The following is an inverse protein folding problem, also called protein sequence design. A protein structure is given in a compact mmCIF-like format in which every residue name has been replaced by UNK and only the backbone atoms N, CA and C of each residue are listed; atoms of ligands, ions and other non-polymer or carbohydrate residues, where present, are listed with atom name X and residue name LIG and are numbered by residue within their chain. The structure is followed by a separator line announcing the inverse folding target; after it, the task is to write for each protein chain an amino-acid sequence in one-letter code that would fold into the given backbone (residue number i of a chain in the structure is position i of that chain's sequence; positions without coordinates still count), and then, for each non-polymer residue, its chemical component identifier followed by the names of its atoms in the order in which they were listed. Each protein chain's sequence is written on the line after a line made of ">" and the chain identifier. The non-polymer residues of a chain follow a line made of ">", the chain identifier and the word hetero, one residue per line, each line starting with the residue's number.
data_IF_576948206173
#
_entry.id   IF_576948206173
#
_cell.length_a   1.000
_cell.length_b   1.000
_cell.length_c   1.000
_cell.angle_alpha   90.00
_cell.angle_beta   90.00
_cell.angle_gamma   90.00
#
_symmetry.space_group_name_H-M   'P 1'
#
loop_
_entity.id
_entity.type
_entity.pdbx_description
1 polymer ?
#
# COMPACT_ATOMS: atom_id res chain seq x y z
N UNK A 1 -21.76 -2.09 -4.60
CA UNK A 1 -22.09 -1.13 -3.62
C UNK A 1 -22.44 -1.51 -2.69
N UNK A 2 -21.09 -1.17 -1.70
CA UNK A 2 -20.33 -1.53 -0.67
C UNK A 2 -21.32 -0.79 0.60
N UNK A 3 -22.15 -1.33 1.75
CA UNK A 3 -22.65 -1.11 2.85
C UNK A 3 -22.07 -0.99 4.17
N UNK A 4 -21.23 0.06 4.19
CA UNK A 4 -20.35 0.31 5.93
C UNK A 4 -21.51 0.59 6.87
N UNK A 5 -21.58 -0.36 7.95
CA UNK A 5 -21.38 0.21 9.31
C UNK A 5 -19.98 0.58 9.62
N UNK A 6 -20.08 1.92 9.96
CA UNK A 6 -19.37 3.14 10.10
C UNK A 6 -17.91 3.34 11.68
N UNK A 7 -18.84 3.34 12.27
CA UNK A 7 -18.50 3.44 14.05
C UNK A 7 -17.46 2.71 14.37
N UNK A 8 -16.92 1.31 13.68
CA UNK A 8 -16.02 0.11 14.55
C UNK A 8 -14.57 -0.07 13.79
N UNK A 9 -14.78 0.33 12.49
CA UNK A 9 -13.23 0.42 11.60
C UNK A 9 -12.70 1.82 11.79
N UNK A 10 -13.23 2.82 12.13
CA UNK A 10 -12.57 3.62 11.47
C UNK A 10 -11.21 4.12 12.85
N UNK A 11 -11.65 3.19 13.94
CA UNK A 11 -10.60 3.61 15.07
C UNK A 11 -9.13 2.77 14.94
N UNK A 12 -9.36 2.06 13.78
CA UNK A 12 -8.23 0.73 13.26
C UNK A 12 -7.35 1.82 12.20
N UNK A 13 -7.91 2.67 11.32
CA UNK A 13 -7.47 2.70 10.34
C UNK A 13 -7.03 4.27 10.32
N UNK A 14 -5.60 4.08 9.75
CA UNK A 14 -4.81 5.59 10.10
C UNK A 14 -4.97 6.10 8.76
N UNK A 15 -5.26 7.29 8.22
CA UNK A 15 -5.94 8.02 7.30
C UNK A 15 -4.48 9.13 7.13
N UNK A 16 -4.16 9.42 6.14
CA UNK A 16 -2.56 10.28 5.82
C UNK A 16 -3.11 11.23 4.51
N UNK A 17 -3.22 12.12 4.85
CA UNK A 17 -3.40 13.18 3.48
C UNK A 17 -1.60 13.97 3.33
N UNK A 18 -0.69 13.70 4.15
CA UNK A 18 0.77 14.19 3.51
C UNK A 18 1.64 13.13 3.83
N UNK A 19 2.07 13.37 2.83
CA UNK A 19 3.52 12.10 2.89
C UNK A 19 4.33 12.06 4.11
N UNK A 20 5.13 13.16 4.69
CA UNK A 20 5.42 13.13 6.05
C UNK A 20 4.80 12.65 7.14
N UNK A 21 3.68 13.10 7.21
CA UNK A 21 2.95 12.15 8.11
C UNK A 21 2.70 10.64 8.25
N UNK A 22 3.24 9.98 7.13
CA UNK A 22 2.90 8.57 6.74
C UNK A 22 4.62 8.38 6.71
N UNK A 23 5.46 9.19 6.43
CA UNK A 23 6.78 8.42 6.92
C UNK A 23 7.33 8.72 8.47
N UNK A 24 6.79 9.86 8.86
CA UNK A 24 7.05 9.21 10.27
C UNK A 24 6.19 8.40 11.17
N UNK A 25 5.17 7.86 11.13
CA UNK A 25 4.39 6.72 11.42
C UNK A 25 5.37 5.54 11.13
N UNK A 26 5.13 5.09 9.63
CA UNK A 26 6.20 3.72 9.05
C UNK A 26 7.47 3.87 9.41
N UNK A 27 8.04 4.61 9.88
CA UNK A 27 9.46 4.59 10.20
C UNK A 27 9.75 4.65 12.16
N UNK A 28 8.74 4.83 12.81
CA UNK A 28 8.40 5.19 14.15
C UNK A 28 9.97 4.81 15.12
N UNK A 29 9.40 3.33 14.57
CA UNK A 29 10.66 2.54 15.44
C UNK A 29 12.19 2.75 15.12
N UNK A 30 12.49 2.88 14.05
CA UNK A 30 13.91 3.60 13.60
C UNK A 30 14.04 4.95 14.17
N UNK A 31 13.02 5.79 13.92
CA UNK A 31 13.29 7.18 14.20
C UNK A 31 13.21 7.39 15.88
N UNK A 32 12.79 6.43 17.19
CA UNK A 32 12.69 6.34 18.29
C UNK A 32 14.46 5.10 18.48
N UNK A 33 14.56 4.33 17.64
CA UNK A 33 15.82 3.88 17.96
C UNK A 33 17.32 4.55 18.35
N UNK A 34 17.04 5.28 17.37
CA UNK A 34 18.33 6.33 17.00
C UNK A 34 17.98 7.86 17.73
N UNK A 35 17.09 7.57 17.80
CA UNK A 35 16.47 9.38 18.77
C UNK A 35 16.93 10.40 17.68
N UNK A 36 16.00 10.00 16.91
CA UNK A 36 16.28 11.41 15.65
C UNK A 36 15.12 12.04 14.54
N UNK A 37 15.24 13.28 14.60
CA UNK A 37 14.06 13.78 13.52
C UNK A 37 13.63 13.26 12.24
N UNK A 38 12.66 13.04 11.63
CA UNK A 38 12.26 12.16 10.20
C UNK A 38 13.41 12.96 9.04
N UNK A 39 13.61 14.19 9.20
CA UNK A 39 14.39 14.61 8.98
C UNK A 39 16.36 14.39 8.59
N UNK A 40 16.61 14.49 10.40
CA UNK A 40 18.35 13.99 10.78
C UNK A 40 18.52 12.60 9.93
N UNK A 41 16.57 11.70 10.45
CA UNK A 41 17.45 10.27 9.77
C UNK A 41 17.28 10.34 8.14
N UNK A 42 16.55 11.01 7.47
CA UNK A 42 16.64 11.49 6.01
C UNK A 42 18.08 11.62 6.01
N UNK A 43 18.21 13.09 6.59
CA UNK A 43 20.28 13.36 6.07
C UNK A 43 21.07 12.28 6.52
N UNK A 44 20.66 11.05 7.00
CA UNK A 44 21.84 9.94 7.81
C UNK A 44 21.50 8.83 6.59
N UNK A 45 20.42 8.87 6.17
CA UNK A 45 20.38 7.72 5.38
C UNK A 45 19.59 6.10 6.30
N UNK A 46 19.26 6.59 6.99
CA UNK A 46 18.13 5.62 7.87
C UNK A 46 17.38 5.00 7.74
N UNK A 47 16.62 5.82 6.37
CA UNK A 47 15.27 5.61 6.43
C UNK A 47 15.38 4.59 4.63
N UNK A 48 14.16 3.91 4.74
CA UNK A 48 14.17 3.48 3.01
C UNK A 48 13.22 4.40 2.11
N UNK A 49 13.71 5.28 2.43
CA UNK A 49 13.08 6.40 1.01
C UNK A 49 11.93 5.81 -0.30
N UNK A 50 13.01 5.19 -0.67
CA UNK A 50 12.51 4.64 -2.08
C UNK A 50 11.24 4.16 -1.59
N UNK A 51 11.16 2.94 -0.65
CA UNK A 51 10.12 1.59 -0.30
C UNK A 51 8.81 2.59 0.04
N UNK A 52 9.18 3.79 1.12
CA UNK A 52 8.06 4.70 1.74
C UNK A 52 7.38 5.29 0.59
N UNK A 53 8.17 5.82 -0.53
CA UNK A 53 7.65 6.46 -1.84
C UNK A 53 6.43 6.03 -2.85
N UNK A 54 7.50 4.63 -2.64
CA UNK A 54 6.36 3.44 -3.42
C UNK A 54 5.42 2.92 -2.52
N UNK A 55 5.35 3.29 -1.89
CA UNK A 55 4.01 3.09 -0.26
C UNK A 55 2.97 3.91 -1.28
N UNK A 56 3.47 5.37 -0.97
CA UNK A 56 3.15 6.24 -0.89
C UNK A 56 2.14 6.66 -2.35
N UNK A 57 2.92 6.29 -3.15
CA UNK A 57 2.62 6.10 -5.12
C UNK A 57 1.17 5.34 -4.67
N UNK A 58 1.51 3.87 -4.41
CA UNK A 58 0.08 3.06 -4.40
C UNK A 58 -0.59 3.67 -3.50
N UNK A 59 -0.59 4.42 -2.36
CA UNK A 59 -1.95 4.50 -1.52
C UNK A 59 -2.55 5.40 -2.37
N UNK A 60 -2.01 6.82 -3.34
CA UNK A 60 -2.34 7.42 -4.61
C UNK A 60 -3.50 6.84 -5.67
N UNK A 61 -3.18 5.14 -5.40
CA UNK A 61 -3.78 4.55 -6.87
C UNK A 61 -5.15 3.83 -6.26
N UNK A 62 -5.16 3.72 -4.84
CA UNK A 62 -5.95 2.62 -4.34
C UNK A 62 -7.40 3.32 -4.68
N UNK A 63 -8.67 2.47 -4.82
CA UNK A 63 -9.61 2.98 -4.23
C UNK A 63 -10.37 3.73 -3.14
N UNK A 64 -11.29 4.49 -2.94
CA UNK A 64 -11.38 5.34 -1.69
C UNK A 64 -12.01 3.79 -0.63
N UNK A 65 -12.49 2.93 -0.72
CA UNK A 65 -12.65 1.89 0.12
C UNK A 65 -11.61 0.65 0.57
N UNK A 66 -10.46 1.10 -0.35
CA UNK A 66 -9.44 0.00 -0.30
C UNK A 66 -8.21 0.61 0.57
N UNK A 67 -8.21 -0.68 1.49
CA UNK A 67 -7.05 0.02 2.53
C UNK A 67 -5.73 -0.62 2.21
N UNK A 68 -4.29 -0.14 2.98
CA UNK A 68 -3.23 -1.35 2.67
C UNK A 68 -3.12 -1.34 4.55
N UNK A 69 -2.92 -2.83 4.16
CA UNK A 69 -2.27 -3.77 5.88
C UNK A 69 -0.70 -4.30 6.12
N UNK A 70 -0.83 -3.76 6.89
CA UNK A 70 0.62 -4.92 7.61
C UNK A 70 0.54 -5.85 8.59
N UNK A 71 0.25 -6.77 8.13
CA UNK A 71 0.47 -8.19 8.94
C UNK A 71 1.99 -8.37 9.88
N UNK A 72 1.93 -8.86 10.94
CA UNK A 72 3.14 -9.19 11.70
C UNK A 72 3.43 -10.78 11.26
N UNK A 73 5.08 -10.86 10.85
CA UNK A 73 5.50 -12.07 9.96
C UNK A 73 4.87 -13.39 10.33
N UNK A 74 4.50 -13.83 11.75
CA UNK A 74 3.76 -14.93 12.50
C UNK A 74 2.10 -15.14 12.14
N UNK A 75 1.56 -13.86 11.61
CA UNK A 75 0.42 -14.10 11.56
C UNK A 75 0.37 -13.98 9.74
N UNK A 76 1.01 -13.19 8.96
CA UNK A 76 1.07 -13.72 7.69
C UNK A 76 1.63 -15.12 7.08
N UNK A 77 2.24 -15.70 8.16
CA UNK A 77 2.59 -17.30 7.77
C UNK A 77 1.24 -18.39 8.05
N UNK A 78 0.04 -17.44 8.85
CA UNK A 78 -0.97 -18.62 8.73
C UNK A 78 -2.10 -17.87 7.67
N UNK A 79 -2.07 -16.79 7.09
CA UNK A 79 -2.71 -16.23 6.36
C UNK A 79 -2.75 -16.42 5.29
N UNK A 80 -1.28 -16.73 4.53
CA UNK A 80 -1.02 -17.17 3.27
C UNK A 80 -0.70 -18.53 2.97
N UNK A 81 -0.88 -19.11 1.98
CA UNK A 81 -0.72 -20.50 1.57
C UNK A 81 0.79 -20.28 0.57
N UNK A 82 1.98 -19.75 1.16
CA UNK A 82 3.04 -19.59 0.61
C UNK A 82 3.95 -20.70 0.51
N UNK A 83 4.56 -21.02 -0.90
CA UNK A 83 5.76 -22.21 -0.87
C UNK A 83 6.66 -21.41 -0.59
N UNK A 84 6.94 -19.87 -0.83
CA UNK A 84 8.04 -18.69 -1.01
C UNK A 84 8.95 -18.76 0.50
N UNK A 85 10.00 -18.53 -0.04
CA UNK A 85 10.77 -18.43 1.06
C UNK A 85 10.76 -17.08 1.98
N UNK A 86 10.36 -15.97 1.38
CA UNK A 86 9.64 -14.93 2.17
C UNK A 86 8.00 -14.42 2.36
N UNK A 87 7.47 -14.97 3.19
CA UNK A 87 6.13 -14.58 3.57
C UNK A 87 6.03 -13.13 3.40
N UNK A 88 4.77 -12.21 2.62
CA UNK A 88 4.51 -11.32 2.01
C UNK A 88 3.41 -11.04 3.16
N UNK A 89 4.40 -9.63 4.01
CA UNK A 89 3.48 -9.19 5.32
C UNK A 89 2.32 -7.77 5.07
N UNK A 90 2.68 -7.31 3.84
CA UNK A 90 1.90 -6.07 3.48
C UNK A 90 0.86 -6.53 2.29
N UNK A 91 -0.45 -6.09 2.83
CA UNK A 91 -1.49 -6.42 1.52
C UNK A 91 -2.29 -5.46 1.46
N UNK A 92 -2.92 -5.15 0.31
CA UNK A 92 -4.20 -4.15 -0.12
C UNK A 92 -5.38 -5.13 0.06
N UNK A 93 -6.36 -4.35 -0.17
CA UNK A 93 -8.34 -4.68 0.24
C UNK A 93 -8.86 -4.17 0.70
N UNK A 94 -10.58 -4.84 0.67
CA UNK A 94 -11.67 -4.00 1.33
C UNK A 94 -12.24 -4.93 1.91
N UNK A 95 -12.06 -3.99 3.55
CA UNK A 95 -13.27 -4.81 4.34
C UNK A 95 -14.82 -4.99 3.96
N UNK A 96 -15.20 -6.48 4.06
CA UNK A 96 -16.62 -6.47 3.79
C UNK A 96 -17.59 -6.26 4.95
N UNK A 97 -16.85 -6.64 6.21
CA UNK A 97 -17.88 -6.58 7.13
C UNK A 97 -16.57 -6.82 8.61
N UNK A 98 -16.92 -6.23 9.72
CA UNK A 98 -16.59 -6.67 10.79
C UNK A 98 -17.20 -7.21 11.87
N UNK A 99 -16.48 -7.31 12.75
CA UNK A 99 -16.91 -8.26 14.51
C UNK A 99 -16.29 -6.74 15.05
N UNK A 100 -16.70 -6.97 16.53
CA UNK A 100 -16.18 -6.37 17.35
C UNK A 100 -14.09 -6.74 17.35
N UNK A 101 -13.94 -7.81 17.05
CA UNK A 101 -11.92 -8.54 17.17
C UNK A 101 -11.88 -8.35 15.97
N UNK A 102 -12.67 -8.74 15.01
CA UNK A 102 -12.02 -8.66 13.21
C UNK A 102 -12.51 -8.50 12.52
N UNK A 103 -11.39 -7.78 11.68
CA UNK A 103 -12.10 -7.54 9.98
C UNK A 103 -12.21 -8.87 9.09
N UNK A 104 -13.06 -8.39 8.00
CA UNK A 104 -13.35 -9.54 6.70
C UNK A 104 -12.58 -8.97 6.02
N UNK A 105 -11.62 -9.37 5.01
CA UNK A 105 -11.28 -8.69 3.55
C UNK A 105 -12.75 -9.15 2.66
N UNK A 106 -12.81 -8.63 1.79
CA UNK A 106 -13.40 -8.79 0.53
C UNK A 106 -12.91 -9.43 -0.07
N UNK A 107 -11.72 -8.51 -0.45
CA UNK A 107 -10.63 -8.65 -1.89
C UNK A 107 -9.33 -8.80 -1.03
N UNK A 108 -8.02 -9.66 -0.70
CA UNK A 108 -7.29 -8.79 -0.72
C UNK A 108 -5.61 -9.55 -1.90
N UNK A 109 -4.47 -8.25 -1.62
CA UNK A 109 -3.59 -8.78 -2.45
C UNK A 109 -2.51 -8.25 -2.36
N UNK A 110 -1.61 -9.18 -2.54
CA UNK A 110 0.42 -8.28 -1.71
C UNK A 110 0.41 -7.27 -2.89
N UNK A 111 1.13 -6.39 -1.31
CA UNK A 111 1.03 -4.58 -2.06
C UNK A 111 2.36 -4.99 -2.79
N UNK A 112 3.31 -5.43 -2.51
CA UNK A 112 4.68 -4.99 -2.98
C UNK A 112 4.70 -4.84 -4.61
N UNK A 113 4.13 -5.92 -5.59
CA UNK A 113 4.35 -6.05 -7.26
C UNK A 113 3.08 -5.16 -7.74
N UNK A 114 1.99 -4.24 -6.47
CA UNK A 114 1.39 -2.97 -6.59
C UNK A 114 2.15 -1.81 -6.43
N UNK A 115 2.77 -1.87 -5.30
CA UNK A 115 3.89 -0.61 -5.06
C UNK A 115 4.70 -0.86 -6.17
N UNK A 116 5.64 -1.45 -7.13
CA UNK A 116 6.50 -1.36 -8.19
C UNK A 116 5.54 -1.11 -8.92
N UNK A 117 4.20 -1.46 -9.59
CA UNK A 117 3.37 -1.19 -10.62
C UNK A 117 3.16 0.42 -10.47
N UNK A 118 3.02 0.85 -9.08
CA UNK A 118 2.44 2.40 -8.79
C UNK A 118 3.57 3.00 -8.99
N UNK A 119 4.86 2.65 -8.68
CA UNK A 119 6.12 3.67 -8.98
C UNK A 119 6.77 3.63 -10.57
N UNK A 120 5.78 2.81 -11.34
CA UNK A 120 6.23 2.85 -12.83
C UNK A 120 5.30 3.80 -13.54
N UNK A 121 4.18 3.41 -12.90
CA UNK A 121 3.24 4.69 -13.43
C UNK A 121 3.48 5.83 -13.11
N UNK A 122 3.19 6.04 -12.02
CA UNK A 122 3.90 7.22 -11.56
C UNK A 122 5.41 8.40 -12.41
N UNK A 123 6.46 7.05 -12.42
CA UNK A 123 7.37 7.57 -12.88
C UNK A 123 7.13 7.90 -14.50
N UNK A 124 6.35 7.06 -15.54
CA UNK A 124 5.60 7.78 -17.03
C UNK A 124 5.38 8.87 -16.94
N UNK A 125 4.02 8.81 -15.48
CA UNK A 125 3.18 10.14 -15.85
C UNK A 125 4.21 11.09 -15.84
N UNK A 126 5.14 11.07 -15.37
CA UNK A 126 6.43 12.44 -15.15
C UNK A 126 6.81 12.59 -16.79
N UNK A 127 7.41 11.63 -17.08
CA UNK A 127 7.69 11.09 -18.43
C UNK A 127 6.41 11.95 -20.03
N UNK A 128 5.30 11.60 -19.32
CA UNK A 128 4.47 12.35 -20.48
C UNK A 128 4.09 13.76 -20.47
N UNK A 129 4.38 14.22 -19.16
CA UNK A 129 4.16 15.63 -18.52
C UNK A 129 5.09 16.20 -19.81
N UNK A 130 5.99 15.77 -19.74
CA UNK A 130 7.56 16.50 -19.93
C UNK A 130 7.97 16.00 -21.89
N UNK A 131 7.04 15.11 -22.16
CA UNK A 131 7.43 14.87 -23.67
C UNK A 131 6.03 15.41 -24.62
N UNK A 132 5.21 16.67 -24.23
CA UNK A 132 3.92 16.81 -24.95
C UNK A 132 4.39 17.06 -26.49
N UNK A 133 5.48 17.92 -26.52
CA UNK A 133 6.12 18.28 -28.36
C UNK A 133 6.56 17.29 -28.73
N UNK A 134 6.96 16.23 -28.17
CA UNK A 134 7.62 14.95 -28.91
C UNK A 134 6.70 13.84 -29.08
N UNK A 135 5.60 14.06 -30.13
CA UNK A 135 4.57 12.82 -30.43
C UNK A 135 4.67 11.52 -30.23
N UNK A 136 5.97 11.10 -30.78
CA UNK A 136 6.25 9.90 -31.05
C UNK A 136 6.66 9.23 -29.71
N UNK A 137 7.67 9.69 -28.93
CA UNK A 137 8.02 9.55 -27.57
C UNK A 137 6.43 9.22 -26.53
N UNK A 138 5.60 10.99 -26.72
CA UNK A 138 4.63 10.88 -25.89
C UNK A 138 3.39 9.30 -25.87
N UNK A 139 3.15 9.31 -27.35
CA UNK A 139 2.22 8.21 -27.33
C UNK A 139 2.78 6.51 -26.88
N UNK A 140 4.09 6.34 -26.82
CA UNK A 140 4.98 5.24 -26.23
C UNK A 140 4.88 5.16 -24.88
N UNK A 141 5.14 6.13 -24.63
CA UNK A 141 4.69 6.66 -22.86
C UNK A 141 3.33 6.30 -22.54
N UNK A 142 2.21 7.13 -23.27
CA UNK A 142 1.02 6.76 -22.62
C UNK A 142 0.93 4.93 -23.04
N UNK A 143 1.11 4.32 -24.19
CA UNK A 143 0.67 3.04 -24.73
C UNK A 143 1.53 2.01 -23.18
N UNK A 144 2.75 2.29 -22.54
CA UNK A 144 3.07 1.57 -21.75
C UNK A 144 2.54 1.87 -20.31
N UNK A 145 1.95 3.29 -19.96
CA UNK A 145 1.21 3.72 -19.00
C UNK A 145 -0.26 2.88 -18.88
N UNK A 146 -0.92 3.14 -20.14
CA UNK A 146 -1.82 2.01 -20.42
C UNK A 146 -1.90 0.62 -19.84
N UNK A 147 -0.58 -0.28 -20.24
CA UNK A 147 -0.49 -1.20 -19.64
C UNK A 147 0.34 -1.70 -18.70
N UNK A 148 0.76 -0.68 -17.68
CA UNK A 148 0.75 -0.93 -16.38
C UNK A 148 -0.67 -0.59 -15.78
N UNK A 149 -1.43 0.04 -16.02
CA UNK A 149 -2.55 0.35 -15.25
C UNK A 149 -3.71 -0.70 -15.81
N UNK A 150 -3.70 -1.36 -16.48
CA UNK A 150 -4.43 -2.93 -17.22
C UNK A 150 -3.00 -3.75 -15.88
N UNK A 151 -2.44 -4.13 -15.66
CA UNK A 151 -1.43 -4.97 -14.96
C UNK A 151 -2.33 -4.32 -13.34
N UNK A 152 -2.26 -3.48 -13.19
CA UNK A 152 -2.89 -3.43 -11.70
C UNK A 152 -4.44 -3.52 -11.56
N UNK A 153 -4.84 -3.02 -12.65
CA UNK A 153 -6.37 -3.81 -12.31
C UNK A 153 -6.92 -5.14 -12.36
N UNK A 154 -5.73 -5.66 -13.25
CA UNK A 154 -5.48 -7.43 -13.31
C UNK A 154 -5.02 -8.05 -11.91
N UNK A 155 -5.49 -7.00 -10.72
CA UNK A 155 -4.37 -8.00 -9.83
C UNK A 155 -4.55 -8.79 -9.13
N UNK A 156 -6.17 -9.62 -9.15
CA UNK A 156 -6.61 -10.46 -8.99
C UNK A 156 -5.80 -12.27 -8.85
N UNK A 157 -4.98 -12.04 -9.84
CA UNK A 157 -4.25 -12.81 -9.65
C UNK A 157 -2.53 -13.18 -8.90
N UNK A 158 -2.64 -12.19 -8.25
CA UNK A 158 -1.37 -11.73 -7.43
C UNK A 158 -1.96 -13.06 -6.23
N UNK A 159 -1.11 -13.15 -5.15
CA UNK A 159 -0.69 -13.57 -3.95
C UNK A 159 -1.93 -12.87 -2.89
N UNK A 160 -2.82 -13.79 -2.56
CA UNK A 160 -3.96 -12.91 -1.49
C UNK A 160 -4.15 -13.92 -0.33
N UNK A 161 -4.60 -13.30 0.58
CA UNK A 161 -4.91 -13.85 1.94
C UNK A 161 -6.17 -15.01 2.10
N UNK A 162 -5.31 -16.26 1.97
CA UNK A 162 -6.04 -17.79 2.18
C UNK A 162 -7.65 -17.68 3.36
N UNK A 163 -7.18 -16.62 4.76
CA UNK A 163 -8.47 -16.52 5.28
C UNK A 163 -8.46 -15.42 5.37
N UNK A 164 -9.26 -14.40 5.31
CA UNK A 164 -9.48 -13.32 5.21
C UNK A 164 -9.94 -12.71 6.60
N UNK A 165 -10.51 -13.43 7.85
CA UNK A 165 -10.40 -12.46 9.15
C UNK A 165 -9.03 -12.40 9.35
N UNK A 166 -9.36 -10.80 9.66
CA UNK A 166 -7.91 -10.43 10.47
C UNK A 166 -8.64 -9.90 11.83
N UNK A 167 -7.82 -10.10 13.11
CA UNK A 167 -7.96 -10.12 14.35
C UNK A 167 -7.16 -8.32 14.30
N UNK A 168 -8.49 -7.31 14.63
CA UNK A 168 -7.79 -6.06 15.16
C UNK A 168 -6.67 -5.59 15.61
N UNK A 169 -6.41 -6.30 16.77
CA UNK A 169 -5.16 -6.19 17.91
C UNK A 169 -3.84 -7.10 17.79
N UNK A 170 -3.96 -7.68 16.38
CA UNK A 170 -3.30 -8.49 15.66
C UNK A 170 -2.06 -7.87 14.47
N UNK A 171 -3.17 -6.48 13.98
CA UNK A 171 -2.63 -5.86 13.19
C UNK A 171 -1.69 -5.39 13.50
N UNK A 172 -0.38 -4.81 12.72
CA UNK A 172 0.87 -3.72 12.88
C UNK A 172 0.46 -2.46 12.54
N UNK A 173 -0.56 -2.23 11.22
CA UNK A 173 -1.57 -1.12 10.61
C UNK A 173 -2.00 -1.37 9.44
N UNK A 174 -2.89 -0.55 9.47
CA UNK A 174 -4.09 -0.56 8.61
C UNK A 174 -4.23 1.36 8.06
N UNK A 175 -3.86 1.36 6.96
CA UNK A 175 -3.32 2.67 6.68
C UNK A 175 -4.09 2.97 5.31
N UNK A 176 -4.97 4.24 4.77
CA UNK A 176 -5.29 5.10 3.69
C UNK A 176 -4.29 6.13 3.79
N UNK A 177 -4.67 6.68 2.27
CA UNK A 177 -4.46 7.71 1.88
C UNK A 177 -5.86 8.37 1.51
N UNK A 178 -5.63 9.86 2.04
CA UNK A 178 -6.96 10.91 2.29
C UNK A 178 -6.73 11.66 0.56
N UNK A 179 -7.28 11.31 -0.24
CA UNK A 179 -7.48 12.47 -1.33
C UNK A 179 -8.08 13.23 -1.55
#
# INVERSE_FOLDING_TARGET
>A
MCSTSRDGVADLITEYTEYDSLAREWHSETLSDYDVSLDKARERGLLNEQRTRQLWQLLGLLDPEELLVQLPEWLAEKKVESTNRTTPTIFVGCISSETEDAILFESSTVARPLMELAHKMHSLNRGIERTKDDTDRHERLVDRFREHERKFDHRDDLLSLSDKWLPKSQLNTAIRRRT
#
